data_IF_857252163045
#
_entry.id   IF_857252163045
#
_cell.length_a   1.000
_cell.length_b   1.000
_cell.length_c   1.000
_cell.angle_alpha   90.00
_cell.angle_beta   90.00
_cell.angle_gamma   90.00
#
_symmetry.space_group_name_H-M   'P 1'
#
loop_
_entity.id
_entity.type
_entity.pdbx_description
1 polymer ?
#
# COMPACT_ATOMS: atom_id res chain seq x y z
N UNK A 1 6.55 -1.60 -7.02
CA UNK A 1 6.11 -0.59 -7.48
C UNK A 1 4.84 -0.23 -6.67
N UNK A 2 4.12 -0.81 -5.73
CA UNK A 2 2.72 -0.13 -5.02
C UNK A 2 3.06 1.01 -4.46
N UNK A 3 4.18 1.08 -3.19
CA UNK A 3 4.56 1.73 -2.18
C UNK A 3 4.89 3.29 -2.63
N UNK A 4 5.32 2.96 -3.76
CA UNK A 4 6.28 4.22 -4.48
C UNK A 4 5.10 5.07 -5.27
N UNK A 5 4.01 4.29 -5.70
CA UNK A 5 2.76 4.68 -6.43
C UNK A 5 2.47 5.73 -5.36
N UNK A 6 2.10 5.12 -4.20
CA UNK A 6 1.37 6.06 -3.08
C UNK A 6 2.34 7.01 -2.83
N UNK A 7 3.37 6.73 -2.40
CA UNK A 7 4.25 8.01 -1.96
C UNK A 7 4.18 9.10 -3.29
N UNK A 8 4.52 8.65 -4.42
CA UNK A 8 4.68 9.96 -5.62
C UNK A 8 3.31 10.77 -5.59
N UNK A 9 2.25 9.91 -5.40
CA UNK A 9 0.78 10.52 -5.46
C UNK A 9 0.61 11.39 -4.04
N UNK A 10 0.75 11.26 -3.12
CA UNK A 10 1.42 11.70 -1.84
C UNK A 10 2.16 12.96 -1.98
N UNK A 11 3.30 13.10 -2.72
CA UNK A 11 4.02 13.86 -2.76
C UNK A 11 3.89 15.20 -3.66
N UNK A 12 3.05 14.86 -4.95
CA UNK A 12 2.90 15.19 -6.46
C UNK A 12 1.60 15.75 -6.69
N UNK A 13 1.20 16.67 -6.52
CA UNK A 13 -0.29 17.06 -6.77
C UNK A 13 -0.80 16.86 -7.91
N UNK A 14 0.15 16.60 -9.49
CA UNK A 14 0.38 16.49 -10.45
C UNK A 14 -0.28 15.03 -10.95
N UNK A 15 -0.28 14.13 -10.29
CA UNK A 15 0.05 12.91 -10.21
C UNK A 15 -1.91 12.55 -10.17
N UNK A 16 -2.44 12.29 -11.33
CA UNK A 16 -4.10 12.64 -11.62
C UNK A 16 -5.02 10.94 -11.16
N UNK A 17 -4.08 10.12 -10.80
CA UNK A 17 -4.65 8.94 -10.69
C UNK A 17 -3.63 7.64 -10.34
N UNK A 18 -3.86 6.60 -9.47
CA UNK A 18 -2.73 5.72 -9.80
C UNK A 18 -3.18 4.44 -9.58
N UNK A 19 -2.71 3.56 -9.49
CA UNK A 19 -2.56 2.08 -9.40
C UNK A 19 -1.43 1.25 -8.69
N UNK A 20 -2.27 0.45 -7.58
CA UNK A 20 -1.27 0.22 -6.52
C UNK A 20 -1.63 -1.33 -6.97
N UNK A 21 -0.57 -2.24 -6.69
CA UNK A 21 -0.66 -3.83 -6.09
C UNK A 21 0.69 -3.79 -4.67
N UNK A 22 0.03 -4.41 -3.86
CA UNK A 22 0.74 -5.07 -2.96
C UNK A 22 1.76 -3.83 -2.50
N UNK A 23 1.08 -2.60 -1.62
CA UNK A 23 1.85 -1.66 -1.60
C UNK A 23 2.75 -2.33 -0.20
N UNK A 24 3.80 -2.38 -0.64
CA UNK A 24 5.01 -2.61 0.60
C UNK A 24 5.26 -1.26 1.80
N UNK A 25 6.35 -1.53 2.79
CA UNK A 25 6.71 -0.19 3.55
C UNK A 25 5.64 0.54 3.93
N UNK A 26 4.77 -0.63 4.55
CA UNK A 26 3.18 0.11 5.04
C UNK A 26 3.45 -0.46 6.62
N UNK A 27 3.44 0.29 7.68
CA UNK A 27 2.67 -0.10 8.65
C UNK A 27 3.95 -0.56 9.70
N UNK A 28 5.07 0.03 9.50
CA UNK A 28 6.87 -0.63 10.49
C UNK A 28 6.89 -0.86 11.45
N UNK A 29 5.87 -0.12 12.27
CA UNK A 29 5.75 -0.77 13.86
C UNK A 29 4.70 -1.84 14.04
N UNK A 30 3.87 -2.49 12.93
CA UNK A 30 3.06 -3.16 13.52
C UNK A 30 3.24 -4.20 14.13
N UNK A 31 4.27 -4.77 14.07
CA UNK A 31 4.80 -6.36 15.16
C UNK A 31 4.99 -5.54 16.49
N UNK A 32 5.16 -4.25 16.71
CA UNK A 32 5.30 -3.99 18.20
C UNK A 32 3.77 -3.02 18.38
N UNK A 33 2.69 -3.43 17.83
CA UNK A 33 1.16 -3.41 18.08
C UNK A 33 0.46 -4.78 17.77
N UNK A 34 1.22 -5.85 17.74
CA UNK A 34 0.68 -7.36 17.91
C UNK A 34 -0.47 -7.20 16.82
N UNK A 35 0.28 -6.63 15.63
CA UNK A 35 -0.38 -6.90 14.34
C UNK A 35 0.76 -7.40 13.06
N UNK A 36 0.66 -7.90 11.95
CA UNK A 36 1.57 -7.94 11.22
C UNK A 36 1.96 -6.77 10.42
N UNK A 37 3.58 -6.26 10.36
CA UNK A 37 3.78 -4.82 9.72
C UNK A 37 4.23 -5.86 8.53
N UNK A 38 4.78 -4.40 7.49
CA UNK A 38 4.80 -4.29 5.95
C UNK A 38 6.03 -4.81 6.03
N UNK A 39 6.65 -5.29 4.76
CA UNK A 39 7.86 -5.55 4.04
C UNK A 39 8.65 -4.66 4.43
N UNK A 40 9.68 -4.49 4.66
CA UNK A 40 10.74 -5.75 5.15
C UNK A 40 10.11 -6.21 6.61
N UNK A 41 9.82 -6.07 7.17
CA UNK A 41 9.24 -6.98 8.71
C UNK A 41 10.19 -6.45 9.81
N UNK A 42 10.73 -5.15 9.91
CA UNK A 42 12.02 -5.00 10.66
C UNK A 42 11.28 -5.48 12.32
N UNK A 43 10.32 -5.57 12.68
CA UNK A 43 10.27 -5.43 14.14
C UNK A 43 9.47 -6.85 13.86
N UNK A 44 9.96 -7.84 13.24
CA UNK A 44 9.25 -9.15 13.74
C UNK A 44 9.65 -9.89 15.06
N UNK A 45 11.52 -10.21 14.55
CA UNK A 45 12.35 -10.75 15.58
C UNK A 45 13.09 -9.73 16.40
N UNK A 46 12.64 -8.19 16.40
CA UNK A 46 13.67 -7.42 16.86
C UNK A 46 12.95 -6.53 17.27
N UNK A 47 13.46 -6.00 18.18
CA UNK A 47 13.45 -4.61 19.31
C UNK A 47 13.79 -3.72 18.48
N UNK A 48 13.09 -2.75 18.88
CA UNK A 48 13.64 -0.88 18.17
C UNK A 48 14.73 -0.66 18.94
N UNK A 49 16.05 0.05 18.48
CA UNK A 49 17.15 0.69 18.98
C UNK A 49 16.66 2.56 19.43
N UNK A 50 16.98 3.04 20.35
CA UNK A 50 16.65 4.32 20.32
C UNK A 50 16.01 5.12 19.27
N UNK A 51 15.47 5.83 19.02
CA UNK A 51 14.56 6.53 18.01
C UNK A 51 14.66 6.23 16.59
N UNK A 52 14.58 4.63 16.37
CA UNK A 52 14.54 4.03 15.08
C UNK A 52 12.84 4.24 14.63
N UNK A 53 12.36 4.04 15.71
CA UNK A 53 10.54 3.48 15.62
C UNK A 53 10.11 4.80 15.17
N UNK A 54 10.40 5.98 15.31
CA UNK A 54 10.26 7.81 14.79
C UNK A 54 10.97 7.80 13.72
N UNK A 55 12.56 7.41 13.13
CA UNK A 55 12.76 7.95 12.27
C UNK A 55 12.14 6.93 11.41
N UNK A 56 11.74 5.32 11.54
CA UNK A 56 10.64 4.76 10.25
C UNK A 56 9.53 5.36 9.85
N UNK A 57 9.14 6.35 10.66
CA UNK A 57 7.42 7.05 10.77
C UNK A 57 7.87 8.22 9.19
N UNK A 58 9.02 8.60 9.33
CA UNK A 58 9.15 9.01 7.84
C UNK A 58 9.60 8.70 6.61
N UNK A 59 9.76 7.42 6.70
CA UNK A 59 9.84 6.55 5.83
C UNK A 59 8.37 5.41 5.06
N UNK A 60 7.74 5.77 6.40
CA UNK A 60 6.39 4.70 6.33
C UNK A 60 5.42 5.39 5.76
N UNK A 61 4.70 4.23 4.50
CA UNK A 61 4.28 4.78 3.22
C UNK A 61 2.31 5.42 4.12
N UNK A 62 2.02 4.49 5.14
CA UNK A 62 0.97 5.05 5.62
C UNK A 62 0.76 6.42 5.71
N UNK A 63 2.09 7.32 5.94
CA UNK A 63 2.36 8.70 6.12
C UNK A 63 2.20 9.60 5.32
N UNK A 64 2.35 9.36 3.87
CA UNK A 64 2.23 9.54 2.40
C UNK A 64 0.65 9.75 1.82
N UNK A 65 0.20 8.35 2.28
CA UNK A 65 -1.34 7.80 2.19
C UNK A 65 -2.11 8.54 2.36
N UNK A 66 -1.80 9.48 3.87
CA UNK A 66 -2.46 10.64 4.17
C UNK A 66 -3.18 11.87 3.38
N UNK A 67 -2.17 11.83 2.47
CA UNK A 67 -1.87 12.88 1.17
C UNK A 67 -2.83 12.87 0.24
N UNK A 68 -3.06 11.61 -0.33
CA UNK A 68 -3.42 11.02 -1.57
C UNK A 68 -5.03 11.28 -1.91
N UNK A 69 -5.15 12.29 -2.70
CA UNK A 69 -6.16 12.59 -2.79
C UNK A 69 -6.69 12.23 -4.38
N UNK A 70 -5.91 11.84 -5.18
CA UNK A 70 -5.85 11.28 -6.61
C UNK A 70 -6.90 10.01 -6.22
N UNK A 71 -7.59 9.89 -7.57
CA UNK A 71 -8.43 8.68 -7.24
C UNK A 71 -7.68 7.30 -7.52
N UNK A 72 -7.18 6.30 -6.76
CA UNK A 72 -6.44 4.99 -6.75
C UNK A 72 -7.54 3.78 -6.78
N UNK A 73 -6.76 2.83 -7.74
CA UNK A 73 -7.09 1.72 -7.95
C UNK A 73 -5.90 0.37 -7.09
N UNK A 74 -6.48 -0.48 -6.15
CA UNK A 74 -5.61 -1.02 -5.37
C UNK A 74 -5.82 -2.40 -5.05
N UNK A 75 -4.96 -2.80 -5.25
CA UNK A 75 -4.98 -5.01 -5.43
C UNK A 75 -4.47 -5.83 -4.40
N UNK A 76 -4.39 -6.27 -3.76
CA UNK A 76 -3.44 -7.73 -3.20
C UNK A 76 -4.51 -8.83 -2.87
N UNK A 77 -3.60 -9.77 -2.96
CA UNK A 77 -3.91 -11.23 -1.67
C UNK A 77 -4.34 -11.00 -0.28
N UNK A 78 -5.19 -11.81 -0.29
CA UNK A 78 -5.61 -11.81 0.99
C UNK A 78 -4.70 -12.62 2.35
N UNK A 79 -4.10 -13.61 1.64
CA UNK A 79 -3.09 -14.45 1.81
C UNK A 79 -1.50 -14.23 1.32
N UNK A 80 -1.04 -13.12 1.49
CA UNK A 80 0.24 -12.39 1.53
C UNK A 80 0.70 -12.18 2.32
N UNK A 81 1.91 -13.03 2.46
CA UNK A 81 2.27 -13.26 3.69
C UNK A 81 4.21 -12.04 3.49
N UNK A 82 3.93 -11.40 2.11
CA UNK A 82 5.25 -10.97 2.22
C UNK A 82 4.85 -9.28 2.22
N UNK A 83 3.53 -8.73 1.61
CA UNK A 83 3.05 -7.92 2.61
C UNK A 83 1.79 -7.80 2.83
N UNK A 84 1.62 -8.44 4.93
CA UNK A 84 0.58 -8.82 4.98
C UNK A 84 -0.63 -7.76 4.86
N UNK A 85 -2.16 -8.35 4.26
CA UNK A 85 -3.20 -7.56 4.38
C UNK A 85 -3.40 -6.28 5.50
N UNK A 86 -3.02 -6.67 6.78
CA UNK A 86 -2.97 -5.52 7.77
C UNK A 86 -2.11 -4.51 7.09
N UNK A 87 -1.08 -4.49 7.37
CA UNK A 87 0.04 -3.10 6.51
C UNK A 87 -0.76 -2.88 5.84
N UNK A 88 -1.16 -3.81 4.36
CA UNK A 88 -1.93 -2.84 3.43
C UNK A 88 -2.83 -1.87 3.84
N UNK A 89 -3.88 -2.69 4.31
CA UNK A 89 -4.89 -1.97 5.06
C UNK A 89 -4.26 -0.66 5.53
N UNK A 90 -3.91 -0.39 6.95
CA UNK A 90 -3.08 0.71 7.47
C UNK A 90 -3.02 1.38 6.47
N UNK A 91 -2.45 1.41 4.92
CA UNK A 91 -2.23 2.87 4.19
C UNK A 91 -3.34 2.96 3.58
N UNK A 92 -3.80 1.95 3.05
CA UNK A 92 -5.52 2.04 2.41
C UNK A 92 -6.73 2.71 3.29
N UNK A 93 -6.88 2.79 4.21
CA UNK A 93 -7.95 3.06 5.38
C UNK A 93 -7.66 4.80 5.29
N UNK A 94 -6.04 5.02 5.23
CA UNK A 94 -6.01 6.64 5.80
C UNK A 94 -5.73 7.45 3.97
N UNK A 95 -6.19 6.98 3.05
CA UNK A 95 -5.87 7.36 1.63
C UNK A 95 -7.63 8.04 2.14
N UNK A 96 -7.66 9.35 2.12
CA UNK A 96 -9.16 10.48 1.64
C UNK A 96 -9.63 10.90 0.44
N UNK A 97 -8.63 10.28 -0.71
CA UNK A 97 -9.13 10.35 -2.15
C UNK A 97 -10.25 8.86 -2.47
N UNK A 98 -10.65 9.23 -3.74
CA UNK A 98 -11.73 8.23 -4.24
C UNK A 98 -10.90 6.64 -4.29
N UNK A 99 -11.51 5.41 -3.87
CA UNK A 99 -10.63 4.26 -3.85
C UNK A 99 -10.90 3.47 -4.19
N UNK A 100 -10.83 2.23 -5.08
CA UNK A 100 -11.28 1.27 -5.49
C UNK A 100 -10.64 0.01 -5.04
N UNK A 101 -10.74 -0.67 -3.93
CA UNK A 101 -10.24 -1.98 -3.76
C UNK A 101 -10.60 -3.11 -4.09
N UNK A 102 -9.59 -3.94 -4.95
CA UNK A 102 -9.99 -5.10 -5.91
C UNK A 102 -8.85 -6.35 -4.67
N UNK A 103 -10.01 -7.07 -3.84
CA UNK A 103 -8.90 -7.98 -3.10
C UNK A 103 -9.22 -9.26 -3.77
N UNK A 104 -8.36 -10.18 -3.90
CA UNK A 104 -8.53 -11.46 -3.92
C UNK A 104 -7.97 -12.84 -2.98
N UNK A 105 -8.80 -12.79 -2.52
CA UNK A 105 -9.01 -14.22 -1.11
C UNK A 105 -8.05 -14.84 -1.53
N UNK A 106 -8.23 -15.40 -2.70
CA UNK A 106 -6.95 -17.14 -3.11
C UNK A 106 -5.77 -16.97 -3.07
N UNK A 107 -5.06 -15.24 -3.23
CA UNK A 107 -3.82 -14.97 -3.72
C UNK A 107 -3.05 -14.28 -2.92
N UNK A 108 -1.89 -15.18 -3.03
CA UNK A 108 -0.34 -13.89 -1.64
C UNK A 108 -0.08 -13.47 -2.78
N UNK A 109 1.20 -12.76 -2.68
CA UNK A 109 2.34 -12.00 -3.33
C UNK A 109 2.44 -11.89 -4.74
N UNK A 110 1.41 -12.36 -5.14
CA UNK A 110 1.05 -12.93 -6.90
C UNK A 110 -0.23 -12.56 -7.43
N UNK A 111 -0.44 -11.98 -8.60
CA UNK A 111 -1.98 -11.78 -9.33
C UNK A 111 -2.68 -12.89 -10.83
N UNK A 112 -3.40 -12.72 -10.40
CA UNK A 112 -4.20 -13.44 -11.84
C UNK A 112 -3.92 -12.55 -12.97
N UNK A 113 -3.88 -13.35 -14.36
CA UNK A 113 -4.26 -12.17 -15.41
C UNK A 113 -5.02 -11.38 -15.41
N UNK A 114 -6.41 -11.72 -15.02
CA UNK A 114 -7.26 -11.20 -15.02
C UNK A 114 -7.48 -9.59 -14.06
N UNK A 115 -6.66 -9.94 -13.06
CA UNK A 115 -6.58 -8.56 -12.09
C UNK A 115 -5.44 -7.56 -12.84
N UNK A 116 -4.51 -7.89 -14.05
CA UNK A 116 -3.41 -7.19 -14.75
C UNK A 116 -4.37 -6.98 -15.70
N UNK A 117 -5.66 -7.36 -16.10
CA UNK A 117 -6.70 -7.00 -17.05
C UNK A 117 -7.68 -5.86 -16.73
N UNK A 118 -7.85 -5.78 -15.53
CA UNK A 118 -9.02 -5.17 -14.68
C UNK A 118 -7.98 -3.57 -14.60
N UNK A 119 -7.28 -3.50 -13.90
CA UNK A 119 -5.99 -2.52 -14.19
C UNK A 119 -6.38 -1.64 -15.38
N UNK A 120 -5.51 -2.29 -16.01
CA UNK A 120 -5.44 -2.36 -17.52
C UNK A 120 -6.65 -1.19 -18.00
N UNK A 121 -7.63 -1.58 -18.10
CA UNK A 121 -9.43 -1.24 -18.16
C UNK A 121 -9.41 0.07 -17.51
N UNK A 122 -9.32 0.15 -15.67
CA UNK A 122 -9.67 1.31 -15.22
C UNK A 122 -8.73 2.28 -15.21
N UNK A 123 -7.46 1.88 -16.02
CA UNK A 123 -6.58 3.12 -16.08
C UNK A 123 -6.96 3.75 -17.70
N UNK A 124 -7.11 2.51 -18.83
CA UNK A 124 -7.93 3.03 -19.83
C UNK A 124 -9.24 4.54 -19.43
N UNK A 125 -9.94 3.89 -18.71
CA UNK A 125 -11.07 4.68 -18.62
C UNK A 125 -10.99 6.09 -18.23
N UNK A 126 -9.59 5.86 -16.68
CA UNK A 126 -9.33 7.40 -16.70
C UNK A 126 -8.54 8.23 -17.35
N UNK A 127 -7.70 7.76 -18.51
CA UNK A 127 -6.68 8.29 -19.31
C UNK A 127 -7.87 9.12 -20.64
N UNK A 128 -9.28 8.34 -20.79
CA UNK A 128 -9.64 8.41 -22.03
C UNK A 128 -11.10 9.34 -21.64
N UNK A 129 -10.76 10.00 -20.05
CA UNK A 129 -11.47 11.62 -19.67
C UNK A 129 -10.57 12.72 -19.57
#
# INVERSE_FOLDING_TARGET
GGALSIVTAGLDPRIKFLAAFYPALCDYAGYLHKRAGGWPHYYRNAQPVANEVETLAYFDVVNFARRVNAPGWYSWGYNDVTCPPTSMYSAYNVIPGVKDLHLYLETGHWTYPEQQSERIEWLKDKCGK
#
